data_IF_904099783646
#
_entry.id   IF_904099783646
#
_cell.length_a   1.000
_cell.length_b   1.000
_cell.length_c   1.000
_cell.angle_alpha   90.00
_cell.angle_beta   90.00
_cell.angle_gamma   90.00
#
_symmetry.space_group_name_H-M   'P 1'
#
loop_
_entity.id
_entity.type
_entity.pdbx_description
1 polymer ?
#
# COMPACT_ATOMS: atom_id res chain seq x y z
N UNK A 1 0.46 -19.48 16.53
CA UNK A 1 0.77 -18.48 14.91
C UNK A 1 -0.19 -18.55 14.22
N UNK A 2 -0.45 -16.95 13.72
CA UNK A 2 -1.10 -16.65 12.68
C UNK A 2 -1.55 -17.86 11.32
N UNK A 3 -2.54 -18.23 11.05
CA UNK A 3 -2.01 -18.35 9.60
C UNK A 3 -1.39 -17.87 8.59
N UNK A 4 -1.65 -16.59 8.34
CA UNK A 4 -1.17 -15.49 7.77
C UNK A 4 -0.05 -15.68 7.53
N UNK A 5 1.07 -15.38 9.20
CA UNK A 5 2.32 -15.92 9.61
C UNK A 5 3.02 -17.29 8.66
N UNK A 6 2.29 -17.91 8.07
CA UNK A 6 2.43 -19.08 8.03
C UNK A 6 2.89 -18.88 6.46
N UNK A 7 2.14 -18.20 5.47
CA UNK A 7 2.33 -18.04 4.27
C UNK A 7 3.56 -17.34 3.84
N UNK A 8 3.57 -16.32 4.86
CA UNK A 8 4.64 -15.34 4.69
C UNK A 8 6.13 -15.84 4.94
N UNK A 9 6.36 -16.68 6.00
CA UNK A 9 7.73 -17.95 6.16
C UNK A 9 7.87 -18.72 4.58
N UNK A 10 6.52 -19.00 3.75
CA UNK A 10 6.69 -19.81 2.97
C UNK A 10 7.80 -19.04 1.15
N UNK A 11 6.92 -17.74 1.61
CA UNK A 11 7.67 -17.05 0.80
C UNK A 11 8.69 -16.28 0.62
N UNK A 12 9.44 -16.01 1.86
CA UNK A 12 10.59 -15.68 1.92
C UNK A 12 11.61 -16.92 1.94
N UNK A 13 11.12 -18.43 2.61
CA UNK A 13 12.01 -19.11 1.87
C UNK A 13 12.32 -19.96 0.66
N UNK A 14 11.50 -18.95 -0.25
CA UNK A 14 11.98 -18.88 -1.39
C UNK A 14 12.23 -17.82 -2.42
N UNK A 15 12.95 -17.02 -1.63
CA UNK A 15 13.37 -15.43 -1.97
C UNK A 15 11.85 -14.77 -2.31
N UNK A 16 10.92 -14.83 -2.41
CA UNK A 16 10.28 -13.66 -2.19
C UNK A 16 9.44 -12.88 -1.65
N UNK A 17 9.64 -11.32 -2.18
CA UNK A 17 8.73 -10.95 -1.21
C UNK A 17 7.25 -11.09 -1.36
N UNK A 18 6.61 -10.55 0.05
CA UNK A 18 5.41 -10.70 0.40
C UNK A 18 4.72 -9.82 0.69
N UNK A 19 3.35 -9.24 0.34
CA UNK A 19 2.33 -8.36 1.29
C UNK A 19 1.39 -8.62 1.91
N UNK A 20 0.88 -7.99 2.92
CA UNK A 20 -0.39 -8.02 3.38
C UNK A 20 -1.26 -7.24 2.22
N UNK A 21 -2.98 -7.74 1.90
CA UNK A 21 -3.76 -6.85 1.53
C UNK A 21 -4.86 -6.63 1.97
N UNK A 22 -5.39 -4.97 2.08
CA UNK A 22 -6.28 -4.88 3.24
C UNK A 22 -6.65 -4.68 4.54
N UNK A 23 -6.24 -5.60 4.73
CA UNK A 23 -6.03 -6.14 6.47
C UNK A 23 -5.76 -5.65 7.50
N UNK A 24 -5.73 -3.98 6.98
CA UNK A 24 -4.87 -3.08 8.23
C UNK A 24 -5.25 -3.27 9.55
N UNK A 25 -6.32 -3.59 9.89
CA UNK A 25 -6.68 -3.81 11.16
C UNK A 25 -5.39 -4.83 11.90
N UNK A 26 -5.13 -5.60 11.24
CA UNK A 26 -3.96 -6.36 11.92
C UNK A 26 -2.31 -6.29 11.21
N UNK A 27 -2.11 -5.03 11.09
CA UNK A 27 -1.33 -4.75 10.60
C UNK A 27 -0.39 -4.05 12.05
N UNK A 28 -0.53 -4.08 13.32
CA UNK A 28 0.06 -3.97 14.03
C UNK A 28 0.74 -5.83 14.20
N UNK A 29 -0.06 -6.20 14.38
CA UNK A 29 0.67 -7.96 14.58
C UNK A 29 1.74 -8.65 13.52
N UNK A 30 0.87 -8.55 12.26
CA UNK A 30 1.81 -8.82 11.21
C UNK A 30 3.00 -7.52 10.21
N UNK A 31 3.15 -6.59 10.90
CA UNK A 31 3.90 -5.50 10.25
C UNK A 31 5.30 -6.53 10.23
N UNK A 32 5.61 -7.57 11.01
CA UNK A 32 7.19 -8.53 10.94
C UNK A 32 7.22 -9.23 10.23
N UNK A 33 6.00 -9.74 9.78
CA UNK A 33 5.94 -10.93 8.98
C UNK A 33 5.84 -10.22 7.40
N UNK A 34 5.42 -8.97 7.21
CA UNK A 34 5.06 -8.75 5.93
C UNK A 34 5.86 -7.84 5.18
N UNK A 35 6.63 -7.76 4.00
CA UNK A 35 7.25 -6.62 3.28
C UNK A 35 6.72 -5.36 3.18
N UNK A 36 5.53 -5.59 2.68
CA UNK A 36 4.45 -4.29 2.07
C UNK A 36 3.45 -4.36 3.05
N UNK A 37 2.08 -2.98 2.37
CA UNK A 37 0.77 -3.74 2.40
C UNK A 37 0.41 -2.92 1.31
N UNK A 38 -1.04 -3.33 0.44
CA UNK A 38 -1.55 -2.82 -0.34
C UNK A 38 -2.86 -2.73 -0.07
N UNK A 39 -3.83 -1.87 -0.13
CA UNK A 39 -4.86 -1.23 0.59
C UNK A 39 -5.63 -0.88 -0.89
N UNK A 40 -6.96 -1.20 -0.97
CA UNK A 40 -7.38 -0.81 -2.13
C UNK A 40 -8.35 0.19 -1.18
N UNK A 41 -8.94 1.43 -1.72
CA UNK A 41 -9.89 2.98 -1.83
C UNK A 41 -9.70 3.27 -0.30
N UNK A 42 -8.57 3.00 0.27
CA UNK A 42 -8.49 3.93 1.89
C UNK A 42 -8.74 5.13 1.92
N UNK A 43 -8.33 5.89 0.93
CA UNK A 43 -8.45 7.08 0.81
C UNK A 43 -9.79 7.51 0.76
N UNK A 44 -10.98 6.83 -0.34
CA UNK A 44 -11.98 6.73 -0.18
C UNK A 44 -12.50 6.70 0.91
N UNK A 45 -12.92 5.85 1.63
CA UNK A 45 -13.60 5.14 2.89
C UNK A 45 -12.59 5.97 4.04
N UNK A 46 -11.57 6.74 3.98
CA UNK A 46 -10.87 7.14 5.22
C UNK A 46 -10.21 6.63 6.72
N UNK A 47 -9.59 5.21 5.94
CA UNK A 47 -9.38 4.33 6.88
C UNK A 47 -7.96 4.25 6.36
N UNK A 48 -7.02 4.59 5.69
CA UNK A 48 -5.58 4.61 5.21
C UNK A 48 -4.51 5.15 6.72
N UNK A 49 -5.48 5.80 8.01
CA UNK A 49 -4.31 5.76 8.88
C UNK A 49 -4.23 4.22 9.51
N UNK A 50 -4.83 3.30 9.08
CA UNK A 50 -4.57 1.57 9.82
C UNK A 50 -3.23 1.60 9.33
N UNK A 51 -2.61 1.78 8.37
CA UNK A 51 -1.30 1.48 8.13
C UNK A 51 -0.34 1.82 8.17
N UNK A 52 -0.04 2.91 9.35
CA UNK A 52 0.68 3.60 9.89
C UNK A 52 1.44 2.48 10.38
N UNK A 53 1.54 1.45 10.79
CA UNK A 53 2.39 0.21 11.53
C UNK A 53 3.30 -0.02 10.01
N UNK A 54 3.34 0.12 9.05
CA UNK A 54 4.26 -0.69 7.79
C UNK A 54 4.57 0.89 7.44
N UNK A 55 4.47 2.05 7.61
CA UNK A 55 5.25 3.18 7.37
C UNK A 55 6.12 3.41 8.69
N UNK A 56 5.69 3.56 9.62
CA UNK A 56 6.26 3.67 11.12
C UNK A 56 7.68 2.97 10.93
N UNK A 57 7.46 1.07 10.39
CA UNK A 57 8.62 0.42 10.14
C UNK A 57 9.23 0.30 9.07
N UNK A 58 9.02 1.50 8.60
CA UNK A 58 9.94 2.13 7.04
C UNK A 58 9.72 1.09 6.20
N UNK A 59 8.57 0.10 5.77
CA UNK A 59 8.16 -0.76 5.24
C UNK A 59 7.08 0.21 3.99
N UNK A 60 7.16 -0.27 2.42
CA UNK A 60 6.24 0.38 1.82
C UNK A 60 4.74 0.61 2.14
N UNK A 61 3.74 1.28 1.85
CA UNK A 61 2.20 1.18 1.58
C UNK A 61 1.83 1.44 0.37
N UNK A 62 1.37 0.82 0.02
CA UNK A 62 0.88 0.46 -1.92
C UNK A 62 -0.96 1.36 -1.73
N UNK A 63 -1.57 2.33 -2.47
CA UNK A 63 -3.17 2.43 -2.05
C UNK A 63 -3.42 2.45 -3.89
N UNK A 64 -4.68 1.85 -3.93
CA UNK A 64 -5.26 1.69 -5.29
C UNK A 64 -6.51 2.16 -4.92
N UNK A 65 -6.58 2.91 -5.55
CA UNK A 65 -7.97 4.10 -5.43
C UNK A 65 -8.64 4.20 -7.17
N UNK A 66 -9.95 4.12 -7.48
CA UNK A 66 -11.39 3.96 -7.88
C UNK A 66 -11.90 4.87 -8.66
N UNK A 67 -11.75 5.28 -10.00
CA UNK A 67 -12.53 6.45 -10.14
C UNK A 67 -14.10 6.10 -9.99
N UNK A 68 -14.49 5.02 -10.37
CA UNK A 68 -15.88 4.76 -9.79
C UNK A 68 -16.48 4.61 -8.38
N UNK A 69 -15.56 5.86 -7.18
CA UNK A 69 -15.37 5.75 -5.99
C UNK A 69 -15.37 7.30 -6.17
N UNK A 70 -15.64 8.14 -6.95
CA UNK A 70 -15.59 9.47 -6.93
C UNK A 70 -14.03 10.04 -7.06
N UNK A 71 -13.07 9.38 -7.21
CA UNK A 71 -11.80 9.49 -6.87
C UNK A 71 -11.27 10.00 -8.17
N UNK A 72 -10.62 11.38 -8.10
CA UNK A 72 -9.65 12.01 -8.88
C UNK A 72 -8.23 11.66 -8.95
N UNK A 73 -7.41 12.12 -9.66
CA UNK A 73 -6.21 12.05 -9.92
C UNK A 73 -5.32 12.94 -8.87
N UNK A 74 -5.53 14.60 -8.89
CA UNK A 74 -5.40 15.69 -8.26
C UNK A 74 -5.64 14.84 -6.40
N UNK A 75 -6.90 14.18 -5.82
CA UNK A 75 -7.38 13.92 -4.75
C UNK A 75 -6.35 12.78 -4.15
N UNK A 76 -6.11 11.88 -5.15
CA UNK A 76 -5.15 10.90 -4.54
C UNK A 76 -3.83 10.94 -4.37
N UNK A 77 -3.15 12.01 -5.77
CA UNK A 77 -2.37 12.47 -5.35
C UNK A 77 -2.08 12.84 -3.84
N UNK A 78 -2.74 13.78 -3.80
CA UNK A 78 -2.45 15.13 -3.08
C UNK A 78 -2.83 14.19 -1.39
N UNK A 79 -3.77 13.35 -1.29
CA UNK A 79 -3.91 12.87 0.07
C UNK A 79 -2.79 11.53 0.11
N UNK A 80 -2.14 10.73 -0.93
CA UNK A 80 -1.23 9.81 -1.16
C UNK A 80 0.05 10.30 0.01
N UNK A 81 0.58 11.79 -0.91
CA UNK A 81 1.30 12.83 -0.34
C UNK A 81 1.62 12.88 1.22
N UNK A 82 0.14 13.07 1.63
CA UNK A 82 -0.02 13.79 3.16
C UNK A 82 0.08 12.18 3.76
N UNK A 83 -0.36 11.23 3.59
CA UNK A 83 -0.22 9.80 4.05
C UNK A 83 1.28 8.92 3.96
N UNK A 84 2.18 9.87 2.96
CA UNK A 84 3.36 8.81 2.44
C UNK A 84 3.26 7.71 1.69
N UNK A 85 2.13 7.54 0.92
CA UNK A 85 1.74 6.25 0.50
C UNK A 85 2.48 6.54 -0.95
N UNK A 86 2.77 5.45 -1.85
CA UNK A 86 2.71 5.58 -3.22
C UNK A 86 1.24 4.69 -3.83
N UNK A 87 0.63 5.80 -3.95
CA UNK A 87 -1.15 5.31 -5.14
C UNK A 87 -1.38 5.03 -6.42
N UNK A 88 -2.47 4.57 -6.89
CA UNK A 88 -2.42 4.74 -7.92
C UNK A 88 -4.03 4.89 -8.20
N UNK A 89 -4.52 6.05 -9.62
CA UNK A 89 -5.95 5.63 -9.36
C UNK A 89 -5.93 4.34 -10.42
N UNK A 90 -7.26 3.63 -10.77
CA UNK A 90 -7.73 2.78 -11.33
C UNK A 90 -8.81 2.76 -11.77
N UNK A 91 -9.64 2.30 -12.78
CA UNK A 91 -10.46 1.70 -13.07
C UNK A 91 -10.73 0.67 -12.19
N UNK A 92 -12.10 0.06 -11.96
CA UNK A 92 -12.37 -1.39 -10.77
C UNK A 92 -12.29 -2.64 -11.48
N UNK A 93 -11.95 -2.87 -12.80
CA UNK A 93 -11.75 -3.95 -13.48
C UNK A 93 -10.12 -3.55 -13.36
N UNK A 94 -9.07 -3.04 -13.11
CA UNK A 94 -7.78 -3.20 -13.01
C UNK A 94 -7.29 -3.70 -14.09
N UNK A 95 -7.70 -3.11 -15.13
CA UNK A 95 -7.31 -3.17 -17.17
C UNK A 95 -5.72 -2.57 -16.75
N UNK A 96 -4.92 -2.33 -18.30
CA UNK A 96 -3.84 -1.26 -18.25
C UNK A 96 -3.88 0.14 -17.81
N UNK A 97 -4.89 0.93 -17.52
CA UNK A 97 -5.14 1.80 -17.68
C UNK A 97 -4.96 1.95 -16.08
N UNK A 98 -4.14 3.35 -16.21
CA UNK A 98 -3.23 4.22 -14.99
C UNK A 98 -2.74 5.29 -14.35
N UNK A 99 -3.48 5.61 -13.80
CA UNK A 99 -2.94 7.30 -13.06
C UNK A 99 -2.13 7.26 -11.59
N UNK A 100 -0.93 6.90 -11.99
CA UNK A 100 0.16 6.75 -10.19
C UNK A 100 0.27 7.91 -10.06
N UNK A 101 0.23 8.01 -8.53
CA UNK A 101 0.90 9.32 -8.23
C UNK A 101 2.31 8.08 -7.14
N UNK A 102 3.49 8.62 -7.59
CA UNK A 102 4.44 7.30 -6.93
C UNK A 102 4.70 8.53 -5.75
N UNK A 103 5.28 7.72 -4.97
CA UNK A 103 6.19 8.65 -3.62
C UNK A 103 7.23 8.89 -4.26
N UNK A 104 7.27 10.70 -4.70
CA UNK A 104 8.95 11.13 -5.28
C UNK A 104 9.91 10.84 -3.91
N UNK A 105 10.74 9.88 -4.03
CA UNK A 105 12.05 10.12 -2.94
C UNK A 105 12.79 11.09 -3.11
N UNK A 106 12.50 12.28 -2.40
CA UNK A 106 13.49 13.34 -2.63
C UNK A 106 14.39 12.89 -1.32
N UNK A 107 15.73 12.22 -2.24
CA UNK A 107 17.13 11.76 -1.58
C UNK A 107 17.46 10.93 -2.56
N UNK A 108 18.49 11.86 -3.42
CA UNK A 108 20.09 11.01 -4.54
C UNK A 108 19.84 10.37 -5.57
N UNK A 109 19.65 10.90 -6.78
CA UNK A 109 20.84 10.46 -7.42
C UNK A 109 22.07 11.44 -7.10
N UNK A 110 22.94 10.34 -6.48
CA UNK A 110 24.41 10.62 -6.35
C UNK A 110 24.55 9.95 -7.60
N UNK A 111 25.30 10.39 -8.67
CA UNK A 111 26.51 10.07 -9.29
C UNK A 111 27.76 10.87 -8.86
#
# INVERSE_FOLDING_TARGET
>A
MLPLACRSHQAHARGLAIGLKNDAEQAAELVGDFDWILVESCLAEGWCGLTAPFRRAGKPVFAIEYVERGMTEARVCREARRFGLSAQLKRRELDAWSRPCWRVRAQTIGR
#
